data_IF_756838418031
#
_entry.id   IF_756838418031
#
_cell.length_a   1.000
_cell.length_b   1.000
_cell.length_c   1.000
_cell.angle_alpha   90.00
_cell.angle_beta   90.00
_cell.angle_gamma   90.00
#
_symmetry.space_group_name_H-M   'P 1'
#
loop_
_entity.id
_entity.type
_entity.pdbx_description
1 polymer ?
#
# COMPACT_ATOMS: atom_id res chain seq x y z
N UNK A 1 3.75 19.12 19.83
CA UNK A 1 4.12 18.68 18.62
C UNK A 1 3.76 18.22 17.25
N UNK A 2 3.94 19.04 16.21
CA UNK A 2 3.07 19.38 14.74
C UNK A 2 3.18 18.12 14.13
N UNK A 3 2.37 17.24 13.80
CA UNK A 3 2.20 16.12 12.63
C UNK A 3 2.15 17.03 11.50
N UNK A 4 3.36 17.19 11.10
CA UNK A 4 3.24 17.85 9.37
C UNK A 4 3.28 16.58 8.26
N UNK A 5 2.27 16.12 8.07
CA UNK A 5 2.74 15.20 6.78
C UNK A 5 1.43 15.79 5.67
N UNK A 6 1.94 16.59 4.78
CA UNK A 6 1.95 17.05 3.73
C UNK A 6 2.34 16.51 2.22
N UNK A 7 1.08 15.70 1.64
CA UNK A 7 1.30 14.71 0.60
C UNK A 7 0.43 14.37 -0.21
N UNK A 8 -0.06 15.22 -0.56
CA UNK A 8 -0.78 16.02 -2.24
C UNK A 8 0.37 15.93 -3.51
N UNK A 9 0.11 14.42 -3.95
CA UNK A 9 0.92 14.17 -5.45
C UNK A 9 0.56 12.82 -5.59
N UNK A 10 0.10 12.31 -6.83
CA UNK A 10 -0.27 13.39 -7.98
C UNK A 10 -0.80 12.55 -8.57
N UNK A 11 -1.67 13.28 -9.35
CA UNK A 11 -2.63 12.35 -10.94
C UNK A 11 -1.98 11.80 -11.78
N UNK A 12 -2.61 11.06 -12.56
CA UNK A 12 -2.43 10.23 -13.88
C UNK A 12 -1.65 9.62 -14.09
N UNK A 13 -1.79 7.89 -13.62
CA UNK A 13 -1.04 7.06 -14.96
C UNK A 13 -2.11 6.10 -15.02
N UNK A 14 -3.09 6.34 -16.08
CA UNK A 14 -4.15 5.63 -17.09
C UNK A 14 -3.33 4.09 -17.67
N UNK A 15 -3.25 3.16 -17.14
CA UNK A 15 -3.32 2.11 -17.68
C UNK A 15 -3.22 0.91 -16.65
N UNK A 16 -4.18 0.03 -16.66
CA UNK A 16 -4.07 -1.14 -15.58
C UNK A 16 -4.61 -0.84 -14.22
N UNK A 17 -5.13 -1.98 -13.45
CA UNK A 17 -5.95 -1.48 -12.37
C UNK A 17 -4.84 -2.42 -11.33
N UNK A 18 -4.08 -3.07 -11.31
CA UNK A 18 -2.57 -3.09 -10.47
C UNK A 18 -1.96 -2.07 -9.69
N UNK A 19 -1.82 -0.54 -10.65
CA UNK A 19 -0.93 0.56 -10.52
C UNK A 19 -1.95 1.20 -9.33
N UNK A 20 -3.47 1.44 -9.61
CA UNK A 20 -4.34 1.92 -8.41
C UNK A 20 -4.06 1.36 -7.11
N UNK A 21 -3.84 -0.63 -7.11
CA UNK A 21 -3.70 -0.90 -5.74
C UNK A 21 -2.38 -0.57 -5.33
N UNK A 22 -1.67 -0.53 -6.50
CA UNK A 22 0.10 -0.10 -5.85
C UNK A 22 0.35 1.23 -4.88
N UNK A 23 -0.43 2.17 -5.68
CA UNK A 23 -0.95 3.67 -4.99
C UNK A 23 -1.36 3.79 -3.67
N UNK A 24 -2.89 3.16 -3.78
CA UNK A 24 -3.57 2.82 -2.60
C UNK A 24 -2.66 2.07 -1.01
N UNK A 25 -2.19 0.92 -1.13
CA UNK A 25 -1.00 0.68 -0.48
C UNK A 25 -0.10 1.69 -0.02
N UNK A 26 0.75 2.11 -0.80
CA UNK A 26 1.31 3.18 -0.71
C UNK A 26 0.67 4.46 0.25
N UNK A 27 0.23 4.84 -0.46
CA UNK A 27 -0.60 5.94 0.47
C UNK A 27 -1.42 5.51 1.98
N UNK A 28 -1.90 4.29 1.99
CA UNK A 28 -2.08 3.57 3.22
C UNK A 28 -0.95 3.57 4.02
N UNK A 29 -0.01 3.52 3.90
CA UNK A 29 1.27 3.10 4.19
C UNK A 29 2.02 4.54 4.77
N UNK A 30 1.87 5.19 4.01
CA UNK A 30 2.36 6.57 4.31
C UNK A 30 1.13 7.55 5.22
N UNK A 31 0.42 7.06 4.90
CA UNK A 31 -0.59 8.33 5.99
C UNK A 31 -1.04 7.43 7.65
N UNK A 32 -0.01 6.22 7.59
CA UNK A 32 0.27 5.84 8.92
C UNK A 32 1.50 6.10 9.35
N UNK A 33 1.98 6.63 8.49
CA UNK A 33 3.66 6.93 9.19
C UNK A 33 4.99 5.84 8.90
N UNK A 34 4.31 4.54 8.45
CA UNK A 34 5.06 3.25 8.44
C UNK A 34 6.29 3.05 6.97
N UNK A 35 7.48 2.75 7.61
CA UNK A 35 8.37 2.69 6.23
C UNK A 35 7.97 1.30 6.35
N UNK A 36 8.36 0.60 4.71
CA UNK A 36 8.61 -0.78 3.98
C UNK A 36 9.08 -1.88 5.37
N UNK A 37 9.99 -1.42 6.01
CA UNK A 37 10.46 -2.39 6.81
C UNK A 37 9.37 -2.63 8.17
N UNK A 38 8.69 -1.76 8.91
CA UNK A 38 8.09 -1.82 9.85
C UNK A 38 6.14 -2.37 8.90
N UNK A 39 6.09 -2.00 7.75
CA UNK A 39 4.97 -2.66 7.15
C UNK A 39 5.01 -3.92 7.20
N UNK A 40 6.22 -4.54 6.35
CA UNK A 40 6.66 -6.15 6.25
C UNK A 40 6.79 -6.55 7.60
N UNK A 41 7.09 -6.68 8.49
CA UNK A 41 6.94 -7.01 9.88
C UNK A 41 5.47 -7.02 10.28
N UNK A 42 5.04 -6.10 10.18
CA UNK A 42 3.84 -6.07 11.07
C UNK A 42 2.57 -6.99 9.97
N UNK A 43 3.00 -6.87 8.73
CA UNK A 43 1.95 -8.07 7.38
C UNK A 43 2.62 -9.43 7.27
N UNK A 44 3.82 -9.81 7.84
CA UNK A 44 4.83 -10.98 7.56
C UNK A 44 4.75 -10.74 6.60
N UNK A 45 5.30 -9.62 5.39
CA UNK A 45 5.77 -10.24 4.38
C UNK A 45 7.15 -9.81 4.52
N UNK A 46 7.98 -10.35 2.81
CA UNK A 46 9.61 -8.87 2.77
C UNK A 46 9.30 -7.62 2.62
N UNK A 47 10.50 -7.23 2.63
CA UNK A 47 10.19 -5.78 2.22
C UNK A 47 10.30 -5.42 0.60
N UNK A 48 10.55 -6.59 0.02
CA UNK A 48 10.74 -6.94 -1.67
C UNK A 48 9.46 -6.97 -1.95
N UNK A 49 8.39 -7.52 -1.38
CA UNK A 49 7.19 -8.35 -1.95
C UNK A 49 6.44 -7.14 -1.66
N UNK A 50 6.75 -6.20 -0.72
CA UNK A 50 6.23 -4.62 -0.22
C UNK A 50 6.35 -3.97 -1.64
N UNK A 51 7.72 -3.74 -1.76
CA UNK A 51 8.39 -3.21 -2.98
C UNK A 51 7.58 -3.52 -4.41
N UNK A 52 7.66 -4.28 -4.80
CA UNK A 52 6.91 -5.37 -5.81
C UNK A 52 5.44 -4.87 -5.86
N UNK A 53 4.57 -5.07 -4.64
CA UNK A 53 3.54 -4.58 -4.65
C UNK A 53 3.16 -3.34 -4.80
N UNK A 54 4.14 -2.11 -4.31
CA UNK A 54 4.16 -0.81 -4.24
C UNK A 54 4.42 0.16 -5.59
N UNK A 55 4.97 -0.96 -6.61
CA UNK A 55 5.69 -0.84 -7.62
C UNK A 55 4.68 -1.76 -9.15
N UNK A 56 3.29 -2.34 -8.79
CA UNK A 56 2.54 -2.86 -9.47
C UNK A 56 2.76 -4.13 -9.89
N UNK A 57 4.05 -4.70 -9.79
CA UNK A 57 4.52 -5.72 -10.09
C UNK A 57 3.98 -7.26 -9.58
N UNK A 58 3.34 -7.02 -8.24
CA UNK A 58 3.15 -8.12 -7.34
C UNK A 58 1.42 -7.31 -6.98
N UNK A 59 0.34 -8.45 -7.02
CA UNK A 59 -0.85 -7.97 -6.77
C UNK A 59 -1.58 -8.84 -6.16
N UNK A 60 -1.21 -10.13 -5.49
CA UNK A 60 -1.16 -11.21 -5.38
C UNK A 60 -2.96 -10.63 -3.91
N UNK A 61 -4.20 -11.36 -4.02
CA UNK A 61 -5.07 -10.77 -3.54
C UNK A 61 -4.70 -11.49 -1.91
N UNK A 62 -4.09 -12.04 -1.64
CA UNK A 62 -3.94 -12.86 0.02
C UNK A 62 -2.72 -11.90 0.52
N UNK A 63 -1.50 -11.37 -0.24
CA UNK A 63 -1.10 -10.36 0.33
C UNK A 63 -1.44 -9.01 0.39
N UNK A 64 -2.08 -8.45 -0.34
CA UNK A 64 -2.68 -7.24 0.06
C UNK A 64 -4.14 -7.66 1.04
N UNK A 65 -4.78 -8.68 1.02
CA UNK A 65 -5.48 -8.82 2.21
C UNK A 65 -4.89 -8.49 4.02
N UNK A 66 -3.64 -9.21 4.23
CA UNK A 66 -2.37 -9.34 5.18
C UNK A 66 -2.24 -7.86 5.31
N UNK A 67 -1.64 -7.05 4.04
CA UNK A 67 -1.48 -5.44 4.26
C UNK A 67 -2.87 -4.82 4.92
N UNK A 68 -4.34 -4.90 4.25
CA UNK A 68 -5.19 -4.27 4.92
C UNK A 68 -5.37 -4.86 5.98
N UNK A 69 -5.07 -5.69 6.96
CA UNK A 69 -5.51 -6.43 8.18
C UNK A 69 -4.10 -5.40 9.07
N UNK A 70 -3.12 -5.12 8.79
CA UNK A 70 -2.20 -4.80 9.11
C UNK A 70 -2.40 -3.04 8.87
N UNK A 71 -2.89 -2.51 7.85
CA UNK A 71 -2.82 -0.79 7.99
C UNK A 71 -4.51 -0.78 8.62
N UNK A 72 -5.33 -1.61 8.97
CA UNK A 72 -6.30 -1.57 9.69
C UNK A 72 -7.39 -1.06 8.63
N UNK A 73 -7.37 -1.06 7.35
CA UNK A 73 -8.23 -1.21 6.43
C UNK A 73 -8.82 -2.17 6.05
N UNK A 74 -10.06 -1.34 5.37
CA UNK A 74 -11.01 -3.18 4.37
C UNK A 74 -10.25 -3.61 3.54
N UNK A 75 -10.64 -4.61 3.26
CA UNK A 75 -9.32 -5.32 1.44
C UNK A 75 -10.04 -4.86 0.61
N UNK A 76 -11.46 -4.77 0.43
CA UNK A 76 -11.83 -3.44 -0.63
C UNK A 76 -11.61 -2.48 -1.12
N UNK A 77 -10.49 -1.24 -0.28
CA UNK A 77 -10.04 -1.13 -0.47
C UNK A 77 -8.67 -0.68 -1.71
N UNK A 78 -8.33 -2.15 -1.42
CA UNK A 78 -7.20 -2.33 -2.66
C UNK A 78 -7.97 -3.52 -4.09
N UNK A 79 -9.21 -3.90 -3.75
CA UNK A 79 -9.50 -4.49 -4.52
C UNK A 79 -10.75 -3.92 -5.78
N UNK A 80 -10.49 -3.35 -6.47
CA UNK A 80 -11.86 -2.70 -7.31
C UNK A 80 -12.03 -3.93 -7.86
N UNK A 81 -13.05 -3.83 -7.92
CA UNK A 81 -14.23 -4.78 -8.40
C UNK A 81 -15.11 -4.47 -9.91
#
# INVERSE_FOLDING_TARGET
MSITQNNIDSSKASTVPHGEIAAAVRQAREAIGYTIADLSETCGLTSEEIVDIEAGADSDPAKLRRIAAALQVAPSTFFVV
#
